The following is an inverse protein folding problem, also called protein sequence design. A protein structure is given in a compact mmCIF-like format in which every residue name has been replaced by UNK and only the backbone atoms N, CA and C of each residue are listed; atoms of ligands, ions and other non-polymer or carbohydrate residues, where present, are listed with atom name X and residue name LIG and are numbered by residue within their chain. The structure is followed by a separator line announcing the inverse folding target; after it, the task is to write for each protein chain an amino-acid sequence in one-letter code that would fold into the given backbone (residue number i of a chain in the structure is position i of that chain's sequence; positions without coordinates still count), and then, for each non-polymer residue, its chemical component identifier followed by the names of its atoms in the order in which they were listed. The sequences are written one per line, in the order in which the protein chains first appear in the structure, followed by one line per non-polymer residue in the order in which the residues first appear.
data_IF_361140926761
#
_entry.id   IF_361140926761
#
_cell.length_a   1.000
_cell.length_b   1.000
_cell.length_c   1.000
_cell.angle_alpha   90.00
_cell.angle_beta   90.00
_cell.angle_gamma   90.00
#
_symmetry.space_group_name_H-M   'P 1'
#
loop_
_entity.id
_entity.type
_entity.pdbx_description
1 polymer ?
#
# COMPACT_ATOMS: atom_id res chain seq x y z
N UNK A 1 -82.18 -27.86 35.25
CA UNK A 1 -81.58 -27.23 33.98
C UNK A 1 -81.18 -26.21 34.18
N UNK A 2 -79.72 -26.25 34.02
CA UNK A 2 -78.93 -25.17 34.28
C UNK A 2 -77.33 -24.71 33.81
N UNK A 3 -77.37 -23.91 32.79
CA UNK A 3 -75.96 -24.26 31.93
C UNK A 3 -74.86 -23.49 32.99
N UNK A 4 -73.78 -24.19 33.26
CA UNK A 4 -72.73 -23.16 33.86
C UNK A 4 -71.45 -23.38 32.15
N UNK A 5 -70.77 -21.96 32.35
CA UNK A 5 -69.53 -22.02 32.70
C UNK A 5 -69.20 -20.50 31.75
N UNK A 6 -68.74 -19.55 32.90
CA UNK A 6 -67.42 -19.26 32.41
C UNK A 6 -66.41 -18.67 31.50
N UNK A 7 -66.42 -16.83 30.81
CA UNK A 7 -65.51 -16.16 30.24
C UNK A 7 -64.68 -15.38 31.25
N UNK A 8 -63.28 -15.43 30.76
CA UNK A 8 -62.41 -14.87 31.82
C UNK A 8 -61.67 -13.57 30.80
N UNK A 9 -61.54 -12.44 31.41
CA UNK A 9 -60.23 -11.57 31.30
C UNK A 9 -60.19 -10.50 30.30
N UNK A 10 -60.15 -9.72 30.76
CA UNK A 10 -59.30 -8.32 30.65
C UNK A 10 -58.25 -7.90 29.17
N UNK A 11 -58.30 -6.50 28.86
CA UNK A 11 -57.62 -5.83 29.69
C UNK A 11 -58.03 -4.56 29.01
N UNK A 12 -58.02 -3.32 29.91
CA UNK A 12 -58.77 -2.03 29.58
C UNK A 12 -57.75 -1.22 28.81
N UNK A 13 -58.76 -0.08 28.79
CA UNK A 13 -57.85 1.03 27.76
C UNK A 13 -57.59 2.18 28.05
N UNK A 14 -57.22 3.28 27.75
CA UNK A 14 -57.31 4.87 27.37
C UNK A 14 -57.11 5.64 28.73
N UNK A 15 -55.72 6.75 28.06
CA UNK A 15 -55.39 8.03 28.05
C UNK A 15 -54.57 8.82 29.28
N UNK A 16 -53.55 9.38 28.13
CA UNK A 16 -53.10 10.64 28.88
C UNK A 16 -53.10 11.21 30.31
N UNK A 17 -52.08 11.82 30.55
CA UNK A 17 -51.49 13.08 30.99
C UNK A 17 -49.88 13.55 30.47
N UNK A 18 -50.18 14.66 29.98
CA UNK A 18 -49.30 15.43 29.25
C UNK A 18 -48.74 16.48 30.84
N UNK A 19 -47.23 16.35 30.73
CA UNK A 19 -46.60 17.48 31.54
C UNK A 19 -45.70 17.82 31.01
N UNK A 20 -45.10 19.18 30.24
CA UNK A 20 -43.72 20.03 30.17
C UNK A 20 -42.90 20.00 30.79
N UNK A 21 -41.94 19.92 30.08
CA UNK A 21 -40.28 20.02 30.39
C UNK A 21 -39.58 20.60 29.26
N UNK A 22 -39.90 22.18 28.40
CA UNK A 22 -39.01 22.72 28.42
C UNK A 22 -37.36 21.95 27.82
N UNK A 23 -37.26 23.14 26.79
CA UNK A 23 -35.82 23.28 25.66
C UNK A 23 -34.81 22.98 25.87
N UNK A 24 -34.12 21.44 25.35
CA UNK A 24 -32.91 21.36 25.40
C UNK A 24 -32.85 21.31 23.81
N UNK A 25 -31.92 22.46 22.85
CA UNK A 25 -31.61 22.15 21.82
C UNK A 25 -30.67 20.63 21.54
N UNK A 26 -31.16 20.02 21.22
CA UNK A 26 -30.72 18.92 20.86
C UNK A 26 -29.41 19.26 19.65
N UNK A 27 -28.07 19.04 20.35
CA UNK A 27 -27.10 19.83 19.21
C UNK A 27 -27.55 18.97 17.43
N UNK A 28 -27.80 20.20 16.79
CA UNK A 28 -28.02 19.84 15.21
C UNK A 28 -26.85 19.23 14.58
N UNK A 29 -27.35 17.84 13.91
CA UNK A 29 -25.63 17.23 13.11
C UNK A 29 -25.75 18.34 12.23
N UNK A 30 -24.43 18.78 11.61
CA UNK A 30 -24.17 19.40 10.90
C UNK A 30 -24.19 18.70 9.39
N UNK A 31 -24.74 19.74 8.58
CA UNK A 31 -25.31 19.08 7.30
C UNK A 31 -24.30 18.44 6.61
N UNK A 32 -24.54 17.17 5.45
CA UNK A 32 -23.56 16.16 5.17
C UNK A 32 -22.58 17.24 4.35
N UNK A 33 -22.33 18.64 3.92
CA UNK A 33 -21.22 19.07 3.31
C UNK A 33 -20.89 19.45 3.95
N UNK A 34 -20.57 19.44 5.72
CA UNK A 34 -19.74 20.03 6.30
C UNK A 34 -19.15 18.43 7.40
N UNK A 35 -18.85 17.91 6.82
CA UNK A 35 -18.30 16.16 7.67
C UNK A 35 -17.16 16.90 6.76
N UNK A 36 -16.20 16.88 7.98
CA UNK A 36 -14.78 16.43 7.53
C UNK A 36 -14.32 15.07 6.69
N UNK A 37 -14.02 15.70 5.47
CA UNK A 37 -14.02 13.97 5.08
C UNK A 37 -13.21 13.07 6.13
N UNK A 38 -13.48 11.80 5.97
CA UNK A 38 -12.38 10.98 7.26
C UNK A 38 -10.72 11.28 6.54
N UNK A 39 -10.15 11.88 7.18
CA UNK A 39 -8.72 12.17 6.96
C UNK A 39 -7.74 10.59 7.31
N UNK A 40 -7.94 9.68 6.00
CA UNK A 40 -6.93 8.63 6.15
C UNK A 40 -5.53 9.30 5.57
N UNK A 41 -5.20 10.19 7.08
CA UNK A 41 -4.09 10.53 6.75
C UNK A 41 -3.39 9.67 7.87
N UNK A 42 -3.29 8.71 7.37
CA UNK A 42 -2.12 7.64 8.42
C UNK A 42 -0.90 7.95 8.47
N UNK A 43 -0.18 9.02 7.98
CA UNK A 43 0.81 9.29 7.57
C UNK A 43 1.89 9.15 9.08
N UNK A 44 2.80 8.11 9.10
CA UNK A 44 3.32 8.09 10.59
C UNK A 44 4.98 8.71 9.68
N UNK A 45 5.74 8.84 10.71
CA UNK A 45 7.26 8.91 10.47
C UNK A 45 8.11 8.10 10.50
N UNK A 46 8.95 8.27 9.30
CA UNK A 46 9.80 6.91 8.95
C UNK A 46 11.56 7.41 8.81
N UNK A 47 12.63 6.07 9.05
CA UNK A 47 13.41 7.25 9.18
C UNK A 47 14.66 5.68 7.82
N UNK A 48 14.84 6.32 6.66
CA UNK A 48 15.84 5.56 6.07
C UNK A 48 17.18 5.75 6.11
N UNK A 49 18.41 5.13 6.84
CA UNK A 49 19.88 5.30 6.48
C UNK A 49 20.52 4.55 5.48
N UNK A 50 21.49 5.28 5.02
CA UNK A 50 22.14 4.94 3.58
C UNK A 50 22.09 3.23 3.73
N UNK A 51 22.28 2.64 4.86
CA UNK A 51 22.75 1.15 4.63
C UNK A 51 21.30 0.38 4.55
N UNK A 52 19.98 1.21 4.92
CA UNK A 52 18.61 0.45 4.34
C UNK A 52 18.38 0.68 3.00
N UNK A 53 18.76 1.81 2.12
CA UNK A 53 19.05 2.42 1.11
C UNK A 53 19.39 1.27 -0.05
N UNK A 54 21.13 0.71 0.81
CA UNK A 54 21.85 0.17 -0.32
C UNK A 54 20.58 -1.18 -0.34
N UNK A 55 20.76 -1.95 0.88
CA UNK A 55 19.74 -3.07 1.44
C UNK A 55 18.71 -3.15 -0.07
N UNK A 56 18.11 -2.16 0.23
CA UNK A 56 16.57 -2.11 -0.97
C UNK A 56 17.77 -2.15 -2.48
N UNK A 57 18.68 -1.71 -2.85
CA UNK A 57 19.31 -1.63 -4.13
C UNK A 57 19.58 -2.88 -4.64
N UNK A 58 19.48 -4.26 -4.14
CA UNK A 58 19.61 -5.64 -3.73
C UNK A 58 20.77 -6.39 -4.89
N UNK A 59 22.02 -5.27 -5.50
CA UNK A 59 22.91 -5.40 -6.31
C UNK A 59 22.48 -4.46 -7.39
N UNK A 60 21.59 -3.67 -7.47
CA UNK A 60 21.76 -2.56 -8.47
C UNK A 60 22.64 -1.86 -8.25
N UNK A 61 23.14 -1.67 -7.39
CA UNK A 61 24.13 -0.90 -7.21
C UNK A 61 25.58 -1.05 -8.28
N UNK A 62 25.84 -2.15 -8.10
CA UNK A 62 27.20 -2.80 -8.77
C UNK A 62 27.23 -3.26 -10.27
N UNK A 63 25.39 -3.08 -10.78
CA UNK A 63 25.45 -3.41 -12.28
C UNK A 63 24.91 -1.97 -13.15
N UNK A 64 24.76 -0.88 -12.15
CA UNK A 64 24.63 0.53 -12.79
C UNK A 64 25.89 0.91 -12.95
N UNK A 65 25.99 1.46 -14.70
CA UNK A 65 27.23 2.02 -14.93
C UNK A 65 28.31 0.72 -15.24
N UNK A 66 28.01 -0.62 -15.50
CA UNK A 66 28.76 -1.50 -15.78
C UNK A 66 28.65 -1.87 -16.93
N UNK A 67 29.09 -1.49 -18.24
CA UNK A 67 28.83 -1.66 -19.54
C UNK A 67 28.81 -3.32 -20.22
N UNK A 68 29.08 -4.61 -19.33
CA UNK A 68 28.58 -5.63 -19.60
C UNK A 68 27.15 -6.30 -19.12
N UNK A 69 26.48 -5.38 -19.14
CA UNK A 69 25.49 -5.11 -18.18
C UNK A 69 24.62 -4.26 -19.10
N UNK A 70 22.82 -4.88 -19.37
CA UNK A 70 21.92 -4.72 -20.44
C UNK A 70 21.12 -3.53 -19.39
N UNK A 71 22.10 -2.26 -19.53
CA UNK A 71 21.46 -0.84 -18.56
C UNK A 71 20.18 -0.37 -18.90
N UNK A 72 19.21 -1.23 -19.97
CA UNK A 72 18.23 -0.90 -20.40
C UNK A 72 17.19 -2.08 -19.26
N UNK A 73 17.95 -2.99 -19.00
CA UNK A 73 17.14 -3.85 -18.32
C UNK A 73 16.64 -3.69 -16.81
N UNK A 74 17.94 -2.30 -16.45
CA UNK A 74 17.50 -2.37 -14.68
C UNK A 74 16.40 -1.20 -14.54
N UNK A 75 16.08 -1.12 -15.69
CA UNK A 75 15.10 0.39 -15.85
C UNK A 75 13.52 0.02 -14.68
N UNK A 76 13.12 -1.21 -14.42
CA UNK A 76 12.33 -1.33 -13.48
C UNK A 76 12.70 -2.01 -12.26
N UNK A 77 14.14 -2.65 -12.18
CA UNK A 77 14.08 -2.24 -11.05
C UNK A 77 14.75 -1.00 -10.42
N UNK A 78 15.00 0.06 -10.82
CA UNK A 78 15.57 0.90 -10.55
C UNK A 78 14.48 2.18 -10.23
N UNK A 79 13.06 1.98 -11.26
CA UNK A 79 11.65 1.93 -10.40
C UNK A 79 11.39 2.36 -8.84
N UNK A 80 11.88 1.02 -8.62
CA UNK A 80 11.62 0.28 -7.63
C UNK A 80 12.35 0.96 -6.47
N UNK A 81 13.38 0.76 -6.84
CA UNK A 81 14.88 1.04 -5.98
C UNK A 81 14.37 2.97 -5.72
N UNK A 82 14.41 3.65 -6.71
CA UNK A 82 14.57 4.97 -6.34
C UNK A 82 13.16 5.48 -6.05
N UNK A 83 13.76 6.50 -4.86
CA UNK A 83 12.60 7.44 -4.17
C UNK A 83 13.48 8.10 -3.57
N UNK A 84 12.97 9.61 -3.30
CA UNK A 84 13.44 10.77 -2.60
C UNK A 84 14.20 10.59 -1.55
N UNK A 85 13.67 9.76 -0.39
CA UNK A 85 14.01 9.53 0.92
C UNK A 85 15.31 8.83 0.89
N UNK A 86 15.85 7.50 -0.83
CA UNK A 86 16.67 6.91 -0.65
C UNK A 86 17.61 7.92 -0.94
N UNK A 87 17.62 8.39 -2.06
CA UNK A 87 18.29 9.71 -3.25
C UNK A 87 18.79 10.19 -2.43
N UNK A 88 18.06 10.98 -0.68
CA UNK A 88 18.69 11.69 0.13
C UNK A 88 20.06 11.50 1.03
N UNK A 89 19.50 9.79 0.61
CA UNK A 89 20.84 9.05 2.09
C UNK A 89 21.85 8.83 0.98
N UNK A 90 21.73 8.61 -0.30
CA UNK A 90 23.07 7.80 -0.92
C UNK A 90 24.62 8.51 -0.96
N UNK A 91 25.39 8.48 -1.26
CA UNK A 91 26.81 8.72 -1.41
C UNK A 91 26.56 9.69 -2.50
N UNK A 92 27.86 10.58 -2.07
CA UNK A 92 28.08 11.34 -3.61
C UNK A 92 28.45 10.45 -4.93
N UNK A 93 29.01 9.47 -4.57
CA UNK A 93 29.69 8.99 -5.87
C UNK A 93 28.23 7.71 -6.35
N UNK A 94 27.65 7.26 -5.23
CA UNK A 94 26.21 6.34 -5.47
C UNK A 94 25.37 7.61 -6.65
N UNK A 95 24.92 8.56 -5.97
CA UNK A 95 24.21 9.71 -6.41
C UNK A 95 25.16 10.21 -8.16
N UNK A 96 26.18 10.39 -8.12
CA UNK A 96 26.68 10.79 -9.21
C UNK A 96 26.27 9.40 -10.79
N UNK A 97 26.58 7.73 -10.43
CA UNK A 97 26.58 6.91 -10.95
C UNK A 97 24.55 6.57 -11.58
N UNK A 98 23.70 7.02 -10.39
CA UNK A 98 22.15 7.15 -10.56
C UNK A 98 21.92 7.89 -11.60
N UNK A 99 22.42 9.53 -11.20
CA UNK A 99 22.29 10.85 -12.44
C UNK A 99 23.06 10.33 -13.47
N UNK A 100 24.01 9.59 -13.83
CA UNK A 100 24.65 9.19 -14.98
C UNK A 100 23.51 8.25 -15.99
N UNK A 101 22.84 6.81 -15.34
CA UNK A 101 21.73 6.40 -15.67
C UNK A 101 20.96 7.09 -16.21
N UNK A 102 20.12 7.85 -14.95
CA UNK A 102 19.06 8.84 -15.09
C UNK A 102 18.99 9.81 -16.86
N UNK A 103 19.97 10.15 -16.72
CA UNK A 103 20.43 11.00 -17.92
C UNK A 103 20.24 10.67 -19.13
N UNK A 104 20.35 8.96 -19.36
CA UNK A 104 20.25 8.03 -20.23
C UNK A 104 19.05 7.33 -20.27
N UNK A 105 18.52 7.30 -19.59
CA UNK A 105 17.18 6.04 -19.35
C UNK A 105 15.83 6.56 -18.91
N UNK A 106 15.84 7.34 -17.77
CA UNK A 106 15.13 7.75 -17.27
C UNK A 106 15.51 8.75 -16.13
N UNK A 107 14.45 10.39 -16.46
CA UNK A 107 14.73 11.26 -16.61
C UNK A 107 13.81 11.70 -15.07
N UNK A 108 12.51 11.14 -14.51
CA UNK A 108 12.24 11.38 -13.85
C UNK A 108 12.53 11.70 -12.35
N UNK A 109 13.64 11.20 -12.19
CA UNK A 109 14.53 11.63 -10.80
C UNK A 109 15.75 12.13 -10.78
N UNK A 110 15.57 13.50 -12.38
CA UNK A 110 16.84 14.54 -12.22
C UNK A 110 16.49 15.27 -11.83
N UNK A 111 15.37 15.93 -10.94
CA UNK A 111 15.49 17.44 -10.10
C UNK A 111 15.16 16.65 -8.83
N UNK A 112 15.02 15.48 -8.26
CA UNK A 112 15.40 14.74 -6.56
C UNK A 112 17.05 15.07 -6.46
N UNK A 113 17.83 14.41 -7.61
CA UNK A 113 19.02 14.42 -7.84
C UNK A 113 19.72 15.95 -7.77
N UNK A 114 19.52 16.71 -8.61
CA UNK A 114 19.67 18.14 -7.82
C UNK A 114 19.76 18.86 -6.83
N UNK A 115 18.85 18.40 -6.26
CA UNK A 115 18.17 18.81 -4.84
C UNK A 115 18.87 18.35 -4.14
N UNK A 116 19.21 17.15 -3.97
CA UNK A 116 20.18 15.83 -3.59
C UNK A 116 21.49 16.44 -3.36
N UNK A 117 22.15 17.07 -4.42
CA UNK A 117 23.34 17.74 -4.40
C UNK A 117 24.25 17.89 -3.78
N UNK A 118 25.18 17.78 -3.17
CA UNK A 118 26.20 18.25 -2.20
C UNK A 118 25.54 17.66 -0.66
N UNK A 119 24.57 17.03 -0.67
CA UNK A 119 24.42 16.39 0.90
C UNK A 119 24.58 15.15 0.61
N UNK A 120 25.43 15.07 1.88
CA UNK A 120 26.17 13.54 2.54
C UNK A 120 25.35 12.49 3.42
N UNK A 121 23.94 12.75 3.77
CA UNK A 121 23.08 12.67 4.84
C UNK A 121 23.36 11.09 4.77
N UNK A 122 23.41 10.66 6.27
CA UNK A 122 23.38 9.42 6.70
C UNK A 122 21.77 8.57 7.33
N UNK A 123 20.67 9.60 7.17
CA UNK A 123 20.05 9.19 7.75
C UNK A 123 19.11 10.45 7.02
N UNK A 124 17.63 9.97 6.88
CA UNK A 124 16.69 11.11 6.23
C UNK A 124 15.34 10.36 6.40
N UNK A 125 14.52 11.81 7.39
CA UNK A 125 13.28 11.30 7.94
C UNK A 125 12.10 11.73 6.93
N UNK A 126 11.14 10.95 6.56
CA UNK A 126 10.14 11.64 5.53
C UNK A 126 8.92 10.38 6.53
N UNK A 127 7.97 11.41 5.77
CA UNK A 127 6.50 10.67 6.38
C UNK A 127 5.67 9.97 4.82
N UNK A 128 5.07 8.80 5.56
CA UNK A 128 4.61 7.52 4.55
C UNK A 128 3.72 7.23 5.19
N UNK A 129 2.41 6.77 4.56
CA UNK A 129 1.33 6.44 4.99
C UNK A 129 1.54 4.79 5.14
N UNK A 130 2.34 4.05 4.47
CA UNK A 130 3.35 2.61 5.29
C UNK A 130 4.70 2.58 5.44
N UNK A 131 5.12 2.07 6.43
CA UNK A 131 6.61 1.73 6.12
C UNK A 131 7.32 0.25 6.40
N UNK A 132 7.96 -0.16 5.70
CA UNK A 132 7.41 -1.66 4.97
C UNK A 132 8.87 -2.22 5.36
N UNK A 133 8.31 -3.56 5.09
CA UNK A 133 9.36 -4.94 5.15
C UNK A 133 10.05 -4.91 3.54
N UNK A 134 11.60 -4.49 3.61
CA UNK A 134 12.87 -4.34 2.74
C UNK A 134 12.98 -6.22 2.39
N UNK A 135 12.40 -5.78 1.08
CA UNK A 135 12.81 -7.07 0.80
C UNK A 135 13.67 -6.57 -0.71
N UNK A 136 14.87 -6.89 -0.61
CA UNK A 136 16.20 -6.64 -1.55
C UNK A 136 15.82 -7.08 -2.99
N UNK A 137 15.75 -5.73 -3.92
CA UNK A 137 15.16 -6.39 -5.51
C UNK A 137 15.80 -7.84 -5.83
N UNK A 138 17.08 -8.13 -5.53
CA UNK A 138 17.33 -9.40 -6.21
C UNK A 138 16.60 -10.64 -5.53
N UNK A 139 16.12 -10.49 -4.35
CA UNK A 139 14.55 -11.51 -3.04
C UNK A 139 13.82 -10.98 -3.97
N UNK A 140 13.53 -9.68 -4.65
CA UNK A 140 12.14 -9.39 -4.73
C UNK A 140 12.16 -10.33 -6.42
N UNK A 141 12.79 -9.83 -7.04
CA UNK A 141 12.59 -10.98 -8.58
C UNK A 141 12.59 -12.35 -8.05
N UNK A 142 13.17 -12.66 -7.08
CA UNK A 142 12.95 -14.46 -6.92
C UNK A 142 11.79 -14.23 -6.58
N UNK A 143 11.03 -13.67 -6.11
CA UNK A 143 9.77 -13.92 -5.24
C UNK A 143 8.57 -13.63 -6.67
N UNK A 144 9.18 -12.25 -7.59
CA UNK A 144 8.49 -12.40 -8.75
C UNK A 144 8.31 -13.34 -9.43
N UNK A 145 10.01 -14.11 -9.60
CA UNK A 145 9.58 -15.40 -10.50
C UNK A 145 8.82 -16.27 -10.10
N UNK A 146 8.98 -16.82 -8.69
CA UNK A 146 7.94 -18.03 -7.77
C UNK A 146 6.64 -17.45 -8.40
N UNK A 147 6.09 -15.89 -8.01
CA UNK A 147 4.53 -15.69 -8.18
C UNK A 147 4.30 -16.00 -9.77
N UNK A 148 5.09 -15.75 -10.61
CA UNK A 148 4.86 -15.74 -12.43
C UNK A 148 4.92 -16.71 -12.65
N UNK A 149 5.66 -17.95 -12.45
CA UNK A 149 6.09 -19.22 -12.30
C UNK A 149 5.27 -20.47 -11.60
N UNK A 150 4.21 -20.00 -11.34
CA UNK A 150 3.02 -20.90 -10.21
C UNK A 150 2.05 -21.84 -11.12
N UNK A 151 1.48 -22.36 -11.18
CA UNK A 151 0.22 -23.18 -11.59
C UNK A 151 -0.95 -21.97 -10.97
N UNK A 152 -1.83 -21.93 -11.95
CA UNK A 152 -2.80 -21.39 -11.25
C UNK A 152 -3.54 -22.11 -10.20
N UNK A 153 -3.10 -22.14 -9.27
CA UNK A 153 -3.77 -23.20 -8.34
C UNK A 153 -3.96 -21.91 -6.68
N UNK A 154 -5.31 -22.24 -6.41
CA UNK A 154 -6.31 -20.92 -5.30
C UNK A 154 -5.45 -21.13 -4.30
N UNK A 155 -5.09 -22.32 -3.66
CA UNK A 155 -4.13 -22.60 -2.41
C UNK A 155 -2.85 -21.86 -2.43
N UNK A 156 -2.45 -22.23 -3.39
CA UNK A 156 -0.96 -22.00 -3.49
C UNK A 156 -0.65 -20.68 -3.69
N UNK A 157 -1.55 -19.76 -4.59
CA UNK A 157 -1.81 -18.49 -4.84
C UNK A 157 -1.73 -17.55 -3.55
N UNK A 158 -2.81 -17.68 -2.64
CA UNK A 158 -3.38 -17.56 -1.29
C UNK A 158 -2.20 -17.65 -0.01
N UNK A 159 -1.82 -18.23 -0.01
CA UNK A 159 -0.48 -18.81 0.93
C UNK A 159 0.46 -18.00 0.50
N UNK A 160 1.35 -17.92 -0.86
CA UNK A 160 2.02 -16.91 -1.47
C UNK A 160 1.83 -15.63 -1.21
N UNK A 161 0.65 -15.36 -1.39
CA UNK A 161 0.47 -13.55 -1.35
C UNK A 161 0.12 -12.97 -0.08
N UNK A 162 -0.24 -14.18 1.03
CA UNK A 162 0.18 -13.87 2.78
C UNK A 162 1.43 -13.48 2.89
N UNK A 163 2.43 -14.26 2.36
CA UNK A 163 3.67 -14.15 2.35
C UNK A 163 4.03 -12.94 1.68
N UNK A 164 3.66 -12.53 0.47
CA UNK A 164 4.34 -11.75 -0.15
C UNK A 164 4.08 -10.49 0.36
N UNK A 165 2.65 -10.24 1.36
CA UNK A 165 2.09 -9.10 2.06
C UNK A 165 3.09 -8.64 3.43
N UNK A 166 3.60 -9.81 3.49
CA UNK A 166 4.92 -9.44 4.88
C UNK A 166 6.02 -9.30 4.52
N UNK A 167 6.50 -9.44 3.51
CA UNK A 167 8.16 -9.48 2.75
C UNK A 167 8.13 -8.60 2.44
N UNK A 168 7.05 -7.92 1.70
CA UNK A 168 7.30 -6.90 0.30
C UNK A 168 6.46 -5.90 0.87
N UNK A 169 6.87 -4.42 -0.32
CA UNK A 169 7.10 -3.02 0.31
C UNK A 169 5.19 -3.27 -0.43
N UNK A 170 4.45 -2.28 -0.03
CA UNK A 170 3.08 -1.60 -1.03
C UNK A 170 3.64 -1.68 -2.54
N UNK A 171 4.62 -0.68 -2.81
CA UNK A 171 5.07 -0.35 -4.43
C UNK A 171 5.07 -2.09 -5.16
N UNK A 172 5.94 -2.63 -4.14
CA UNK A 172 6.17 -3.86 -4.81
C UNK A 172 5.27 -5.13 -5.40
N UNK A 173 4.04 -4.83 -4.22
CA UNK A 173 2.92 -5.80 -4.18
C UNK A 173 1.75 -5.11 -5.65
N UNK A 174 2.07 -4.07 -5.87
CA UNK A 174 1.11 -3.15 -6.49
C UNK A 174 1.63 -3.69 -8.45
N UNK A 175 3.08 -3.71 -8.15
CA UNK A 175 3.82 -3.98 -9.19
C UNK A 175 3.53 -5.58 -9.84
N UNK A 176 3.31 -6.50 -8.70
CA UNK A 176 3.47 -7.50 -8.74
C UNK A 176 1.56 -7.72 -9.41
N UNK A 177 0.82 -7.21 -8.61
CA UNK A 177 -0.39 -7.02 -9.18
C UNK A 177 -0.63 -6.58 -10.62
N UNK A 178 -0.06 -5.42 -10.70
CA UNK A 178 -0.24 -4.79 -12.10
C UNK A 178 0.16 -5.88 -13.47
N UNK A 179 1.50 -6.51 -13.08
CA UNK A 179 2.10 -7.57 -13.90
C UNK A 179 1.45 -8.95 -13.98
N UNK A 180 0.84 -9.25 -12.67
CA UNK A 180 -0.02 -10.69 -12.86
C UNK A 180 -1.43 -10.28 -13.64
N UNK A 181 -2.02 -9.41 -13.42
CA UNK A 181 -3.37 -8.74 -14.34
C UNK A 181 -2.84 -8.63 -15.80
N UNK A 182 -2.01 -8.18 -16.01
CA UNK A 182 -1.23 -7.95 -17.45
C UNK A 182 -0.77 -9.62 -18.24
N UNK A 183 -0.41 -10.34 -17.74
CA UNK A 183 0.20 -11.46 -18.07
C UNK A 183 -0.53 -13.41 -17.44
N UNK A 184 -1.17 -12.82 -16.64
CA UNK A 184 -2.35 -13.82 -16.29
C UNK A 184 -3.76 -13.71 -15.94
N UNK A 185 -4.76 -13.49 -17.12
CA UNK A 185 -6.05 -12.95 -17.17
C UNK A 185 -6.63 -14.02 -16.71
N UNK A 186 -6.68 -15.23 -16.68
CA UNK A 186 -7.08 -16.42 -15.98
C UNK A 186 -7.42 -15.96 -14.32
N UNK A 187 -7.05 -14.79 -13.35
CA UNK A 187 -7.21 -14.57 -12.30
C UNK A 187 -8.15 -13.03 -12.35
N UNK A 188 -9.23 -13.47 -11.76
CA UNK A 188 -9.75 -12.25 -11.13
C UNK A 188 -9.33 -11.65 -9.90
N UNK A 189 -9.40 -10.18 -10.14
CA UNK A 189 -8.55 -9.49 -8.66
C UNK A 189 -10.02 -8.57 -8.22
N UNK A 190 -9.75 -8.15 -6.58
CA UNK A 190 -10.54 -7.76 -5.88
C UNK A 190 -9.54 -6.57 -5.47
N UNK A 191 -10.29 -4.95 -5.70
CA UNK A 191 -9.28 -3.73 -5.07
C UNK A 191 -10.70 -3.43 -4.31
N UNK A 192 -10.29 -3.33 -2.71
CA UNK A 192 -10.74 -2.60 -2.11
C UNK A 192 -10.44 -1.00 -1.51
N UNK A 193 -10.91 0.07 -2.13
CA UNK A 193 -10.49 1.35 -2.59
C UNK A 193 -9.10 1.15 -3.12
N UNK A 194 -8.14 1.99 -2.57
CA UNK A 194 -6.71 1.95 -2.92
C UNK A 194 -5.83 0.94 -2.68
N UNK A 195 -6.79 -0.31 -1.65
CA UNK A 195 -5.33 -1.20 -1.38
C UNK A 195 -6.35 -2.82 -2.49
N UNK A 196 -5.44 -3.49 -2.84
CA UNK A 196 -5.37 -4.44 -3.80
C UNK A 196 -5.43 -5.99 -2.48
N UNK A 197 -6.55 -6.41 -2.00
CA UNK A 197 -6.41 -7.45 -0.92
C UNK A 197 -6.17 -8.28 -0.76
N UNK A 198 -6.64 -9.07 -2.23
CA UNK A 198 -6.33 -10.43 -2.85
C UNK A 198 -6.96 -10.84 -4.12
N UNK A 199 -6.47 -12.02 -4.48
CA UNK A 199 -6.84 -12.99 -5.50
C UNK A 199 -7.97 -13.77 -5.53
N UNK A 200 -8.58 -14.07 -6.86
CA UNK A 200 -10.03 -14.49 -6.39
C UNK A 200 -9.41 -15.68 -7.82
N UNK A 201 -9.68 -16.95 -7.91
CA UNK A 201 -9.25 -17.94 -8.80
C UNK A 201 -11.08 -17.97 -9.41
N UNK A 202 -11.25 -17.93 -10.78
CA UNK A 202 -12.37 -18.71 -11.35
C UNK A 202 -12.90 -19.98 -10.98
N UNK A 203 -14.09 -20.73 -10.44
CA UNK A 203 -14.44 -21.57 -10.13
C UNK A 203 -13.70 -22.94 -11.04
#
# INVERSE_FOLDING_TARGET
MGKDKSHSSTSRGKKRSRTKVEDEPEPERPPPALRPDPKIDNERKFVITRTDAMRRAGGLEKKIGDETYDQMALTTGMKRWLSKPVIMVLSEGMKKKVFEWCQKFDHSWLGVLFEAKGNSLVSYEYTATEEEPILPESMFEALRALVMGLPPDRETYQRLWGLARMVTTHSQRAFLMDELQATRPEFEYFAEGNQVTGLVLPR
#
